data_IF_772216039882
#
_entry.id   IF_772216039882
#
_cell.length_a   1.000
_cell.length_b   1.000
_cell.length_c   1.000
_cell.angle_alpha   90.00
_cell.angle_beta   90.00
_cell.angle_gamma   90.00
#
_symmetry.space_group_name_H-M   'P 1'
#
loop_
_entity.id
_entity.type
_entity.pdbx_description
1 polymer ?
#
# COMPACT_ATOMS: atom_id res chain seq x y z
N UNK A 1 -7.56 -18.24 -24.01
CA UNK A 1 -7.02 -18.42 -22.68
C UNK A 1 -7.08 -16.56 -22.74
N UNK A 2 -8.44 -15.81 -22.00
CA UNK A 2 -8.23 -14.56 -21.85
C UNK A 2 -6.59 -14.29 -20.45
N UNK A 3 -5.93 -13.41 -20.85
CA UNK A 3 -4.88 -12.54 -20.20
C UNK A 3 -5.40 -12.57 -18.75
N UNK A 4 -4.82 -13.50 -17.72
CA UNK A 4 -5.23 -12.51 -16.28
C UNK A 4 -4.96 -11.68 -15.82
N UNK A 5 -3.78 -10.82 -16.50
CA UNK A 5 -3.58 -9.70 -15.96
C UNK A 5 -4.45 -8.41 -16.17
N UNK A 6 -5.33 -8.95 -17.14
CA UNK A 6 -7.11 -7.77 -17.10
C UNK A 6 -7.01 -7.68 -15.89
N UNK A 7 -7.54 -8.77 -14.94
CA UNK A 7 -7.70 -8.37 -13.44
C UNK A 7 -7.07 -7.69 -12.57
N UNK A 8 -5.69 -6.90 -12.40
CA UNK A 8 -5.05 -6.24 -11.74
C UNK A 8 -5.37 -4.70 -12.17
N UNK A 9 -5.60 -3.88 -11.39
CA UNK A 9 -5.71 -2.60 -11.12
C UNK A 9 -4.55 -2.20 -10.01
N UNK A 10 -3.76 -1.41 -10.11
CA UNK A 10 -3.27 -0.53 -9.52
C UNK A 10 -2.74 0.36 -9.21
N UNK A 11 -3.02 0.99 -8.12
CA UNK A 11 -3.52 2.86 -7.66
C UNK A 11 -2.31 3.07 -6.78
N UNK A 12 -1.94 4.25 -7.12
CA UNK A 12 -0.98 4.90 -6.50
C UNK A 12 -1.30 6.75 -6.10
N UNK A 13 -0.35 6.99 -5.66
CA UNK A 13 -0.80 8.57 -5.22
C UNK A 13 0.19 9.08 -5.13
N UNK A 14 0.24 10.35 -6.08
CA UNK A 14 1.59 11.06 -6.57
C UNK A 14 0.79 12.51 -7.18
N UNK A 15 0.99 13.37 -6.17
CA UNK A 15 0.33 15.10 -6.35
C UNK A 15 1.40 15.92 -7.35
N UNK A 16 2.86 15.48 -7.51
CA UNK A 16 3.39 16.01 -8.41
C UNK A 16 4.55 14.72 -9.44
N UNK A 17 5.15 15.18 -10.57
CA UNK A 17 5.89 14.19 -11.37
C UNK A 17 7.26 14.46 -10.77
N UNK A 18 7.69 13.44 -9.65
CA UNK A 18 9.92 13.66 -9.13
C UNK A 18 10.35 12.58 -9.88
N UNK A 19 11.37 13.29 -9.85
CA UNK A 19 12.19 11.59 -10.40
C UNK A 19 11.90 10.08 -9.66
N UNK A 20 11.47 10.00 -8.18
CA UNK A 20 10.96 8.74 -7.79
C UNK A 20 9.50 8.79 -8.23
N UNK A 21 9.06 9.40 -8.67
CA UNK A 21 7.91 9.16 -9.85
C UNK A 21 7.83 8.59 -11.11
N UNK A 22 8.54 9.72 -11.81
CA UNK A 22 9.28 8.95 -12.98
C UNK A 22 10.08 7.30 -13.17
N UNK A 23 10.85 7.12 -12.03
CA UNK A 23 11.37 5.22 -11.86
C UNK A 23 10.15 4.70 -11.46
N UNK A 24 9.32 5.27 -10.57
CA UNK A 24 8.50 4.35 -10.49
C UNK A 24 7.54 3.38 -11.84
N UNK A 25 6.68 4.97 -12.72
CA UNK A 25 6.28 5.00 -14.09
C UNK A 25 7.14 4.11 -14.83
N UNK A 26 8.23 3.88 -14.91
CA UNK A 26 9.24 3.43 -16.14
C UNK A 26 8.93 1.70 -15.44
N UNK A 27 9.08 1.18 -14.20
CA UNK A 27 8.94 -0.04 -13.76
C UNK A 27 7.05 -0.20 -13.67
N UNK A 28 6.55 0.25 -13.81
CA UNK A 28 5.00 0.36 -13.38
C UNK A 28 4.22 0.18 -14.92
N UNK A 29 5.12 0.30 -15.81
CA UNK A 29 4.32 0.38 -17.32
C UNK A 29 3.85 -0.98 -17.82
N UNK A 30 3.98 -2.35 -17.12
CA UNK A 30 3.81 -3.57 -17.54
C UNK A 30 2.73 -3.66 -16.68
N UNK A 31 1.64 -2.61 -15.82
CA UNK A 31 1.04 -2.82 -15.35
C UNK A 31 -0.17 -2.05 -15.47
N UNK A 32 -1.63 -2.33 -15.31
CA UNK A 32 -2.64 -0.93 -15.71
C UNK A 32 -2.49 -0.71 -13.97
N UNK A 33 -2.38 0.74 -14.20
CA UNK A 33 -2.30 1.60 -13.08
C UNK A 33 -3.38 3.35 -13.51
N UNK A 34 -3.78 3.39 -12.07
CA UNK A 34 -4.31 4.90 -11.89
C UNK A 34 -3.56 5.97 -10.97
N UNK A 35 -2.81 6.68 -11.44
CA UNK A 35 -2.30 7.73 -10.69
C UNK A 35 -3.25 8.86 -9.92
N UNK A 36 -3.63 8.55 -8.36
CA UNK A 36 -4.57 9.46 -8.25
C UNK A 36 -3.46 11.14 -7.53
N UNK A 37 -4.98 12.18 -7.73
CA UNK A 37 -4.52 13.43 -6.46
C UNK A 37 -3.43 14.18 -8.01
N UNK A 38 -3.30 13.63 -9.07
CA UNK A 38 -2.45 14.13 -10.17
C UNK A 38 -3.00 16.19 -9.91
N UNK A 39 -1.95 16.73 -9.89
CA UNK A 39 -2.25 18.10 -9.92
C UNK A 39 -2.77 18.80 -8.65
N UNK A 40 -2.97 18.11 -7.41
CA UNK A 40 -3.64 18.69 -6.09
C UNK A 40 -2.56 18.92 -5.16
N UNK A 41 -2.75 19.70 -4.44
CA UNK A 41 -2.02 20.25 -3.23
C UNK A 41 -1.85 19.47 -2.40
N UNK A 42 -0.70 18.88 -1.96
CA UNK A 42 -0.54 17.70 -0.89
C UNK A 42 -1.08 18.27 0.02
N UNK A 43 -1.80 17.70 1.54
CA UNK A 43 -2.08 17.81 2.63
C UNK A 43 -2.09 16.93 3.72
N UNK A 44 -1.15 15.87 3.17
CA UNK A 44 -0.98 14.75 3.88
C UNK A 44 -0.15 15.00 5.32
N UNK A 45 0.55 16.07 5.52
CA UNK A 45 1.32 16.15 6.17
C UNK A 45 2.81 17.14 5.90
N UNK A 46 3.61 17.50 6.64
CA UNK A 46 4.39 18.57 6.13
C UNK A 46 6.04 18.05 6.52
N UNK A 47 6.25 17.23 7.94
CA UNK A 47 7.26 16.81 8.41
C UNK A 47 7.73 15.43 8.14
N UNK A 48 9.19 15.16 7.95
CA UNK A 48 9.20 13.79 7.87
C UNK A 48 9.19 12.97 8.89
N UNK A 49 8.67 11.69 8.72
CA UNK A 49 8.98 11.01 9.79
C UNK A 49 7.83 11.65 10.86
N UNK A 50 7.06 12.10 10.73
CA UNK A 50 5.50 12.67 11.61
C UNK A 50 4.72 11.76 10.94
N UNK A 51 3.71 12.03 11.83
CA UNK A 51 2.20 11.32 11.07
C UNK A 51 2.02 11.58 10.10
N UNK A 52 0.87 11.47 8.98
CA UNK A 52 0.21 11.88 8.39
C UNK A 52 -0.44 11.09 7.21
N UNK A 53 -0.73 11.44 5.86
CA UNK A 53 -0.78 10.54 4.50
C UNK A 53 -2.19 9.95 4.31
N UNK A 54 -3.11 10.80 5.67
CA UNK A 54 -4.26 10.28 5.45
C UNK A 54 -4.90 10.92 3.89
N UNK A 55 -5.02 11.69 2.79
CA UNK A 55 -4.86 12.16 1.83
C UNK A 55 -5.08 11.11 1.24
N UNK A 56 -4.05 9.94 1.43
CA UNK A 56 -3.98 9.07 0.25
C UNK A 56 -4.98 7.99 0.09
N UNK A 57 -5.53 7.92 1.87
CA UNK A 57 -6.79 6.98 1.92
C UNK A 57 -7.70 7.57 1.28
N UNK A 58 -8.03 8.86 1.41
CA UNK A 58 -9.82 9.95 0.94
C UNK A 58 -9.38 9.67 -0.89
N UNK A 59 -8.12 9.83 -1.24
CA UNK A 59 -8.00 9.76 -2.76
C UNK A 59 -8.10 8.27 -3.18
N UNK A 60 -7.63 7.33 -2.45
CA UNK A 60 -8.14 5.87 -3.07
C UNK A 60 -9.59 5.39 -2.66
N UNK A 61 -9.94 6.07 -1.62
CA UNK A 61 -11.70 5.92 -0.92
C UNK A 61 -12.25 6.56 -2.56
N UNK A 62 -12.22 7.47 -3.01
CA UNK A 62 -12.92 7.95 -3.79
C UNK A 62 -12.23 7.08 -5.10
N UNK A 63 -11.07 6.78 -5.84
CA UNK A 63 -10.70 6.34 -6.92
C UNK A 63 -11.13 4.97 -7.35
N UNK A 64 -11.50 4.12 -6.09
CA UNK A 64 -11.86 2.89 -5.90
C UNK A 64 -13.42 2.86 -5.79
N UNK A 65 -14.47 3.53 -5.92
CA UNK A 65 -15.87 3.47 -5.41
C UNK A 65 -16.26 3.07 -7.04
N UNK A 66 -15.84 3.63 -8.15
CA UNK A 66 -16.85 2.16 -9.51
C UNK A 66 -16.10 1.12 -9.33
N UNK A 67 -15.43 0.76 -8.84
CA UNK A 67 -15.01 -0.92 -8.90
C UNK A 67 -15.41 -1.90 -7.64
N UNK A 68 -16.47 -0.85 -6.75
CA UNK A 68 -17.02 -1.74 -5.33
C UNK A 68 -17.41 -3.07 -5.72
N UNK A 69 -18.27 -3.07 -6.78
CA UNK A 69 -19.02 -4.14 -7.10
C UNK A 69 -18.18 -5.36 -7.76
N UNK A 70 -16.86 -5.06 -8.30
CA UNK A 70 -16.25 -6.25 -9.22
C UNK A 70 -15.61 -6.99 -8.31
N UNK A 71 -16.43 -8.27 -7.97
CA UNK A 71 -15.67 -9.30 -7.39
C UNK A 71 -14.63 -9.68 -7.55
N UNK A 72 -14.08 -10.04 -8.71
CA UNK A 72 -13.05 -10.61 -9.12
C UNK A 72 -11.84 -9.67 -9.74
N UNK A 73 -11.95 -8.49 -9.96
CA UNK A 73 -10.79 -7.77 -9.38
C UNK A 73 -9.81 -7.36 -8.38
N UNK A 74 -8.70 -7.89 -8.39
CA UNK A 74 -7.75 -7.54 -8.01
C UNK A 74 -7.12 -6.37 -7.80
N UNK A 75 -7.37 -5.19 -6.68
CA UNK A 75 -6.40 -3.80 -6.59
C UNK A 75 -5.45 -4.13 -5.86
N UNK A 76 -4.43 -3.67 -6.44
CA UNK A 76 -2.77 -3.59 -5.29
C UNK A 76 -2.83 -1.65 -5.33
N UNK A 77 -2.69 -1.40 -3.78
CA UNK A 77 -2.03 0.20 -3.55
C UNK A 77 -0.37 -0.03 -3.74
N UNK A 78 -0.35 0.98 -4.12
CA UNK A 78 1.61 0.98 -3.59
C UNK A 78 2.06 2.72 -3.81
N UNK A 79 2.96 2.77 -2.62
CA UNK A 79 3.17 4.34 -2.71
C UNK A 79 3.98 4.61 -3.90
N UNK A 80 4.38 5.50 -4.72
CA UNK A 80 4.44 5.88 -5.33
C UNK A 80 6.27 6.21 -5.73
N UNK A 81 6.77 7.84 -4.99
CA UNK A 81 7.96 8.29 -4.72
C UNK A 81 9.69 7.18 -4.38
N UNK A 82 8.94 6.62 -3.66
CA UNK A 82 10.23 5.15 -2.80
C UNK A 82 10.08 4.02 -3.21
N UNK A 83 9.04 3.52 -4.23
CA UNK A 83 8.75 2.05 -4.74
C UNK A 83 9.42 2.11 -6.45
N UNK A 84 9.64 0.96 -6.79
CA UNK A 84 9.61 -0.15 -7.58
C UNK A 84 9.19 -1.04 -8.01
N UNK A 85 8.66 -1.29 -8.96
CA UNK A 85 8.33 -3.25 -9.40
C UNK A 85 9.79 -4.04 -9.44
N UNK A 86 9.68 -5.16 -9.50
CA UNK A 86 10.88 -6.03 -9.21
C UNK A 86 10.38 -7.31 -10.40
N UNK A 87 8.97 -7.17 -10.27
CA UNK A 87 7.94 -8.81 -10.96
C UNK A 87 7.20 -7.88 -11.69
N UNK A 88 6.67 -8.44 -12.58
CA UNK A 88 5.21 -8.30 -13.56
C UNK A 88 4.28 -9.08 -12.88
N UNK A 89 2.83 -8.24 -13.74
CA UNK A 89 1.61 -8.58 -13.05
C UNK A 89 0.87 -10.05 -12.88
N UNK A 90 1.33 -11.12 -13.37
CA UNK A 90 1.24 -12.34 -13.84
C UNK A 90 1.64 -13.15 -12.06
N UNK A 91 3.12 -12.94 -12.17
CA UNK A 91 3.69 -12.92 -11.10
C UNK A 91 3.36 -12.83 -9.69
N UNK A 92 2.80 -11.74 -9.75
CA UNK A 92 2.21 -10.80 -8.83
C UNK A 92 0.66 -11.51 -8.09
N UNK A 93 0.03 -11.49 -9.31
CA UNK A 93 -1.06 -12.33 -9.29
C UNK A 93 -1.39 -13.81 -8.54
N UNK A 94 0.35 -14.51 -9.26
CA UNK A 94 0.04 -16.01 -8.55
C UNK A 94 0.11 -15.99 -7.49
N UNK A 95 1.17 -15.16 -7.06
CA UNK A 95 1.89 -15.16 -5.55
C UNK A 95 0.96 -15.08 -4.69
N UNK A 96 -0.37 -13.75 -4.95
CA UNK A 96 -1.58 -13.35 -4.36
C UNK A 96 -2.89 -14.32 -3.98
N UNK A 97 -2.66 -14.86 -5.50
CA UNK A 97 -3.73 -16.34 -4.57
C UNK A 97 -3.12 -17.04 -4.02
N UNK A 98 -2.24 -17.75 -4.21
CA UNK A 98 -1.12 -18.37 -3.29
C UNK A 98 -1.40 -18.28 -1.49
N UNK A 99 -1.68 -17.17 -1.34
CA UNK A 99 -1.75 -16.44 0.10
C UNK A 99 -3.46 -17.01 0.61
N UNK A 100 -4.44 -17.56 -0.09
CA UNK A 100 -5.60 -17.35 0.03
C UNK A 100 -6.15 -16.07 1.01
N UNK A 101 -5.78 -15.41 0.77
CA UNK A 101 -6.33 -14.32 1.95
C UNK A 101 -7.52 -13.29 0.82
N UNK A 102 -7.97 -12.50 1.03
CA UNK A 102 -8.74 -11.73 0.68
C UNK A 102 -8.01 -10.17 -0.08
N UNK A 103 -7.23 -9.39 1.62
CA UNK A 103 -6.38 -8.87 1.14
C UNK A 103 -5.20 -9.05 1.69
N UNK A 104 -4.18 -8.68 1.68
CA UNK A 104 -2.43 -8.76 1.98
C UNK A 104 -2.15 -7.21 1.85
N UNK A 105 -1.66 -7.23 3.31
CA UNK A 105 -0.97 -5.62 3.59
C UNK A 105 0.91 -6.37 3.44
N UNK A 106 1.79 -4.94 2.95
CA UNK A 106 2.80 -5.63 3.59
C UNK A 106 3.04 -5.06 5.36
N UNK A 107 4.11 -5.58 5.08
CA UNK A 107 4.67 -5.88 6.73
C UNK A 107 6.41 -5.04 6.74
N UNK A 108 6.09 -4.80 8.12
CA UNK A 108 7.32 -3.99 8.44
C UNK A 108 8.29 -4.72 9.84
N UNK A 109 9.32 -4.61 10.30
CA UNK A 109 9.62 -5.02 11.83
C UNK A 109 9.48 -3.90 12.79
N UNK A 110 9.56 -3.17 12.55
CA UNK A 110 8.85 -1.37 13.46
C UNK A 110 7.79 -1.14 13.33
N UNK A 111 6.86 -1.13 14.40
CA UNK A 111 5.69 -1.09 15.04
C UNK A 111 5.29 0.50 14.90
N UNK A 112 4.83 1.31 13.99
CA UNK A 112 4.90 2.59 14.15
C UNK A 112 3.33 3.44 13.65
N UNK A 113 2.45 4.06 13.79
CA UNK A 113 2.85 4.55 14.98
C UNK A 113 2.90 4.55 16.42
N UNK A 114 1.93 3.91 16.81
CA UNK A 114 1.55 3.75 18.18
C UNK A 114 1.98 2.82 18.80
N UNK A 115 2.72 2.45 19.39
CA UNK A 115 3.36 1.43 20.12
C UNK A 115 2.78 0.49 21.19
N UNK A 116 1.40 1.08 21.80
CA UNK A 116 0.69 -0.24 22.49
C UNK A 116 0.08 -0.68 21.82
N UNK A 117 0.00 -0.60 20.17
CA UNK A 117 -0.83 -1.66 19.87
C UNK A 117 -0.28 -2.70 19.64
N UNK A 118 1.15 -3.38 19.77
CA UNK A 118 1.68 -4.06 19.74
C UNK A 118 1.56 -6.05 20.24
N UNK A 119 0.76 -5.28 21.41
CA UNK A 119 0.09 -6.77 21.61
C UNK A 119 -1.03 -7.18 21.19
N UNK A 120 -1.66 -6.05 20.61
CA UNK A 120 -2.72 -6.69 19.72
C UNK A 120 -2.26 -7.24 18.25
N UNK A 121 -1.40 -7.30 17.60
CA UNK A 121 -1.04 -7.65 16.36
C UNK A 121 -0.64 -9.34 17.03
N UNK A 122 -1.02 -10.86 16.10
CA UNK A 122 -1.30 -12.01 16.13
C UNK A 122 0.79 -12.05 16.30
N UNK A 123 0.87 -12.93 17.10
CA UNK A 123 2.40 -13.48 17.29
C UNK A 123 2.55 -14.42 16.04
N UNK A 124 3.99 -13.84 15.30
CA UNK A 124 4.16 -14.55 14.55
C UNK A 124 5.76 -15.42 14.43
N UNK A 125 6.01 -16.98 13.98
CA UNK A 125 6.74 -17.50 14.50
C UNK A 125 8.44 -16.48 13.65
N UNK A 126 7.96 -16.35 12.94
CA UNK A 126 9.27 -15.71 12.32
C UNK A 126 8.60 -15.05 10.85
N UNK A 127 9.48 -14.00 10.58
CA UNK A 127 9.45 -12.73 9.57
C UNK A 127 9.30 -11.35 10.20
N UNK A 128 8.57 -10.60 9.41
CA UNK A 128 7.82 -9.00 10.18
C UNK A 128 6.48 -9.29 10.32
N UNK A 129 6.46 -8.60 11.41
CA UNK A 129 4.86 -9.05 12.31
C UNK A 129 4.43 -7.52 12.06
N UNK A 130 4.42 -6.52 11.85
CA UNK A 130 3.60 -5.11 12.01
C UNK A 130 2.71 -5.03 10.88
N UNK A 131 2.00 -4.35 10.73
CA UNK A 131 1.24 -3.43 9.30
C UNK A 131 2.25 -2.63 8.73
N UNK A 132 2.25 -2.89 7.17
CA UNK A 132 2.87 -1.12 6.36
C UNK A 132 1.71 -0.95 5.10
N UNK A 133 1.54 0.37 5.56
CA UNK A 133 0.44 1.09 4.60
C UNK A 133 0.82 1.07 3.34
N UNK A 134 2.20 1.27 3.12
CA UNK A 134 3.00 2.06 1.89
C UNK A 134 2.62 0.63 0.84
N UNK A 135 2.46 -0.58 1.21
CA UNK A 135 1.68 -1.29 -0.25
C UNK A 135 0.42 -2.39 0.46
N UNK A 136 -0.51 -2.64 -0.73
CA UNK A 136 -1.16 -3.79 0.03
C UNK A 136 -1.86 -4.67 -1.52
N UNK A 137 -2.50 -5.56 -1.32
CA UNK A 137 -3.27 -5.96 -2.54
C UNK A 137 -4.18 -6.68 -1.69
N UNK A 138 -5.73 -6.94 -2.74
CA UNK A 138 -6.82 -7.41 -2.45
C UNK A 138 -7.93 -7.34 -3.56
N UNK A 139 -8.92 -8.00 -3.23
CA UNK A 139 -10.02 -7.88 -3.79
C UNK A 139 -10.66 -6.72 -3.77
N UNK A 140 -11.28 -6.26 -5.12
CA UNK A 140 -11.77 -4.75 -5.16
C UNK A 140 -12.88 -4.08 -4.08
N UNK A 141 -13.73 -5.02 -3.57
CA UNK A 141 -14.95 -5.21 -2.89
C UNK A 141 -14.46 -5.42 -1.39
N UNK A 142 -13.35 -5.59 -1.02
CA UNK A 142 -12.87 -5.66 0.52
C UNK A 142 -11.76 -4.36 0.65
N UNK A 143 -10.90 -4.11 -0.47
CA UNK A 143 -10.68 -2.72 -0.54
C UNK A 143 -11.53 -1.86 0.18
N UNK A 144 -12.61 -1.45 -0.95
CA UNK A 144 -13.53 -0.75 -0.75
C UNK A 144 -14.12 -0.58 0.46
N UNK A 145 -14.52 -1.56 0.86
CA UNK A 145 -15.15 -1.90 2.59
C UNK A 145 -14.14 -0.91 3.40
N UNK A 146 -12.98 -1.39 3.21
CA UNK A 146 -11.84 -0.88 4.16
C UNK A 146 -11.84 0.77 4.01
N UNK A 147 -11.53 1.17 3.05
CA UNK A 147 -10.93 2.61 3.00
C UNK A 147 -12.27 3.60 2.67
N UNK A 148 -13.63 2.97 2.58
CA UNK A 148 -15.22 3.18 2.91
C UNK A 148 -15.41 3.72 4.05
N UNK A 149 -14.12 3.39 5.10
CA UNK A 149 -14.61 3.58 6.57
C UNK A 149 -13.59 4.82 7.28
N UNK A 150 -12.99 5.19 6.13
CA UNK A 150 -11.79 6.39 6.55
C UNK A 150 -13.16 7.63 6.87
N UNK A 151 -13.13 8.28 7.66
CA UNK A 151 -13.58 9.72 8.20
C UNK A 151 -12.90 10.56 8.89
N UNK A 152 -11.76 10.43 8.46
CA UNK A 152 -10.50 11.09 9.41
C UNK A 152 -10.00 11.98 8.07
N UNK A 153 -9.14 13.35 8.81
CA UNK A 153 -8.67 14.59 7.99
C UNK A 153 -7.90 14.00 7.04
N UNK A 154 -7.09 14.79 5.92
CA UNK A 154 -6.02 14.38 5.01
C UNK A 154 -4.80 14.33 5.61
N UNK A 155 -4.43 14.96 6.71
CA UNK A 155 -3.28 14.98 7.20
C UNK A 155 -3.06 14.13 8.78
N UNK A 156 -4.40 13.00 9.03
CA UNK A 156 -4.57 12.11 9.77
C UNK A 156 -3.50 10.82 9.30
N UNK A 157 -3.11 9.66 9.82
CA UNK A 157 -2.19 9.21 9.96
C UNK A 157 -2.83 7.82 9.09
N UNK A 158 -2.26 7.35 7.89
CA UNK A 158 -2.53 6.28 7.06
C UNK A 158 -2.48 5.21 7.35
N UNK A 159 -0.98 5.10 8.40
CA UNK A 159 -0.76 4.25 8.89
C UNK A 159 -1.45 3.15 9.99
N UNK A 160 -1.69 4.33 10.95
CA UNK A 160 -2.49 4.18 12.28
C UNK A 160 -3.98 3.40 11.71
N UNK A 161 -4.61 4.21 11.00
CA UNK A 161 -5.98 4.12 9.87
C UNK A 161 -5.85 2.50 10.02
N UNK A 162 -4.88 2.05 9.15
CA UNK A 162 -5.12 0.39 8.47
C UNK A 162 -4.60 -0.69 9.66
N UNK A 163 -3.85 0.21 10.75
CA UNK A 163 -3.44 -0.13 11.73
C UNK A 163 -4.55 -0.71 12.58
N UNK A 164 -5.41 0.07 13.12
CA UNK A 164 -6.08 -0.51 14.06
C UNK A 164 -7.54 -1.22 13.49
N UNK A 165 -8.04 -0.77 12.03
CA UNK A 165 -8.67 -2.19 11.18
C UNK A 165 -8.52 -3.29 11.52
N UNK A 166 -6.97 -3.39 11.23
CA UNK A 166 -5.77 -5.04 11.12
C UNK A 166 -6.06 -5.60 12.78
N UNK A 167 -5.85 -4.48 13.77
CA UNK A 167 -5.67 -5.21 15.07
C UNK A 167 -7.18 -5.78 15.48
N UNK A 168 -8.54 -4.89 15.02
CA UNK A 168 -9.41 -5.01 16.03
C UNK A 168 -9.88 -6.73 15.54
N UNK A 169 -10.63 -7.31 16.75
CA UNK A 169 -10.84 -9.00 16.45
C UNK A 169 -12.12 -9.22 15.68
N UNK A 170 -13.07 -8.04 16.11
CA UNK A 170 -14.45 -8.13 15.48
C UNK A 170 -14.08 -8.30 13.64
N UNK A 171 -13.38 -7.14 12.82
CA UNK A 171 -13.11 -7.21 11.96
C UNK A 171 -12.21 -8.37 11.23
N UNK A 172 -11.12 -8.89 11.81
CA UNK A 172 -10.39 -10.20 11.71
C UNK A 172 -11.68 -11.54 11.84
N UNK A 173 -12.36 -11.71 12.95
CA UNK A 173 -13.22 -12.76 13.35
C UNK A 173 -14.21 -13.01 11.95
N UNK A 174 -15.17 -12.08 11.72
CA UNK A 174 -15.86 -11.37 10.26
C UNK A 174 -14.95 -11.70 9.23
N UNK A 175 -13.78 -11.81 8.94
CA UNK A 175 -12.54 -11.89 7.59
C UNK A 175 -11.73 -12.31 7.92
N UNK A 176 -11.62 -13.48 7.70
CA UNK A 176 -10.41 -14.23 8.21
C UNK A 176 -9.36 -14.28 6.79
N UNK A 177 -9.38 -12.75 6.41
CA UNK A 177 -8.85 -11.82 5.17
C UNK A 177 -7.70 -11.04 5.06
N UNK A 178 -7.34 -10.67 6.16
CA UNK A 178 -6.63 -9.18 6.22
C UNK A 178 -5.35 -10.64 6.99
N UNK A 179 -4.27 -10.49 6.63
CA UNK A 179 -2.81 -11.07 6.71
C UNK A 179 -1.85 -9.83 6.78
N UNK A 180 -0.76 -9.54 7.45
CA UNK A 180 0.10 -8.57 7.89
C UNK A 180 1.00 -9.91 7.97
N UNK A 181 1.64 -9.85 7.30
CA UNK A 181 2.98 -10.99 7.11
C UNK A 181 2.98 -11.37 5.54
N UNK A 182 3.28 -11.24 4.66
CA UNK A 182 3.89 -12.03 3.65
C UNK A 182 5.11 -11.57 2.96
N UNK A 183 5.93 -12.34 2.44
CA UNK A 183 7.24 -12.22 1.54
C UNK A 183 7.23 -12.13 0.31
N UNK A 184 5.28 -11.48 0.07
CA UNK A 184 5.03 -11.57 -1.11
C UNK A 184 5.33 -10.10 -1.83
N UNK A 185 4.71 -8.87 -1.15
CA UNK A 185 5.35 -7.76 -0.89
C UNK A 185 6.72 -7.18 -1.35
N UNK A 186 7.59 -7.82 0.02
CA UNK A 186 8.65 -7.43 0.10
C UNK A 186 10.03 -7.87 -1.24
N UNK A 187 8.91 -8.99 -1.85
CA UNK A 187 10.10 -9.54 -3.08
C UNK A 187 9.39 -9.16 -4.28
N UNK A 188 8.05 -8.65 -4.56
CA UNK A 188 7.46 -7.89 -5.68
C UNK A 188 7.57 -6.17 -6.02
N UNK A 189 7.59 -6.09 -4.85
CA UNK A 189 7.79 -4.76 -4.86
C UNK A 189 9.25 -4.19 -3.97
N UNK A 190 9.97 -3.76 -4.67
CA UNK A 190 11.63 -3.57 -4.55
C UNK A 190 11.33 -2.68 -2.73
N UNK A 191 10.79 -3.11 -1.82
CA UNK A 191 11.16 -2.37 -0.68
C UNK A 191 11.97 -2.08 0.06
N UNK A 192 12.65 -1.22 0.21
CA UNK A 192 13.74 -0.13 0.47
C UNK A 192 15.35 -0.42 0.21
N UNK A 193 15.34 -1.21 -0.44
CA UNK A 193 16.74 -1.86 -0.96
C UNK A 193 17.67 -1.44 -1.93
N UNK A 194 16.92 -0.64 -2.63
CA UNK A 194 17.65 -0.22 -4.22
C UNK A 194 18.09 1.48 -3.87
N UNK A 195 17.19 1.79 -2.98
CA UNK A 195 17.86 3.01 -2.59
C UNK A 195 18.71 3.34 -1.74
N UNK A 196 19.23 2.73 -0.27
CA UNK A 196 20.10 2.38 0.14
C UNK A 196 21.14 1.98 -0.49
N UNK A 197 21.83 1.46 -1.58
CA UNK A 197 22.60 1.31 -2.18
C UNK A 197 23.00 2.25 -3.36
N UNK A 198 21.86 3.58 -3.54
CA UNK A 198 22.49 4.12 -4.56
C UNK A 198 23.17 5.55 -3.34
N UNK A 199 23.74 5.74 -2.50
CA UNK A 199 24.47 5.95 -1.30
C UNK A 199 25.55 6.04 -1.84
N UNK A 200 26.64 6.28 -3.39
CA UNK A 200 27.14 6.75 -3.45
C UNK A 200 27.41 7.80 -4.53
N UNK A 201 27.83 9.10 -3.44
CA UNK A 201 28.20 10.58 -3.79
C UNK A 201 26.79 11.66 -3.71
N UNK A 202 25.54 11.39 -3.67
CA UNK A 202 24.86 13.07 -3.12
C UNK A 202 23.97 12.62 -1.78
N UNK A 203 24.37 14.05 -1.25
CA UNK A 203 23.82 13.74 0.59
C UNK A 203 22.31 13.85 0.26
N UNK A 204 21.75 14.56 1.38
CA UNK A 204 20.26 14.43 1.36
C UNK A 204 19.42 15.13 1.10
N UNK A 205 19.44 14.92 0.12
CA UNK A 205 18.22 15.77 -0.98
C UNK A 205 16.92 15.23 -0.82
N UNK A 206 16.29 15.56 0.83
CA UNK A 206 15.09 15.66 0.55
C UNK A 206 14.89 17.48 1.84
N UNK A 207 14.11 18.38 0.43
CA UNK A 207 13.85 19.91 1.05
C UNK A 207 12.55 20.03 -0.09
N UNK A 208 11.45 20.29 0.66
CA UNK A 208 10.41 20.98 -0.31
C UNK A 208 10.79 21.11 -1.38
N UNK A 209 9.56 20.52 -2.01
CA UNK A 209 8.26 21.68 -2.66
C UNK A 209 7.79 20.16 -2.97
#
# INVERSE_FOLDING_TARGET
>A
LKSTAHKLLVFTVATKETDGFHRFMQTARHFNYTVLGKGEEWRGGELANSIGGGQKVRLLKEGIESYADQEDLIVMFVECYNVIFAGGPEELLRKFQETNHKVVFAADGLIWPDKKLADKYPVVRSGKRFLNSGGFIGYAPYINRIVQQWNLQDNDDDQLFYTKIYVDPLTRVGCQQIQAGCTLLLELIALRYVIRNIHLNEGPVYSAV
#
